data_IF_185807725977
#
_entry.id   IF_185807725977
#
_cell.length_a   1.000
_cell.length_b   1.000
_cell.length_c   1.000
_cell.angle_alpha   90.00
_cell.angle_beta   90.00
_cell.angle_gamma   90.00
#
_symmetry.space_group_name_H-M   'P 1'
#
loop_
_entity.id
_entity.type
_entity.pdbx_description
1 polymer ?
#
# COMPACT_ATOMS: atom_id res chain seq x y z
N UNK A 1 -0.85 -14.30 -7.71
CA UNK A 1 0.20 -14.01 -7.30
C UNK A 1 1.37 -15.04 -6.82
N UNK A 2 2.74 -14.72 -6.10
CA UNK A 2 3.52 -15.92 -6.19
C UNK A 2 3.61 -16.32 -4.73
N UNK A 3 3.09 -15.72 -3.62
CA UNK A 3 2.95 -16.27 -2.66
C UNK A 3 2.52 -17.35 -2.37
N UNK A 4 2.16 -18.40 -0.56
CA UNK A 4 2.08 -19.12 -1.14
C UNK A 4 0.41 -19.72 -1.32
N UNK A 5 -0.13 -18.95 -0.52
CA UNK A 5 -1.90 -18.79 -0.61
C UNK A 5 -2.01 -18.22 -1.53
N UNK A 6 -2.87 -18.97 -2.09
CA UNK A 6 -4.20 -18.84 -3.36
C UNK A 6 -5.16 -17.85 -2.94
N UNK A 7 -4.75 -16.46 -3.62
CA UNK A 7 -5.86 -15.34 -3.34
C UNK A 7 -6.50 -14.75 -4.28
N UNK A 8 -7.43 -14.03 -3.78
CA UNK A 8 -8.56 -13.54 -4.97
C UNK A 8 -9.31 -12.43 -3.89
N UNK A 9 -10.33 -11.76 -4.71
CA UNK A 9 -10.74 -10.28 -4.52
C UNK A 9 -12.29 -10.59 -4.00
N UNK A 10 -12.82 -10.21 -3.25
CA UNK A 10 -14.61 -10.08 -2.80
C UNK A 10 -14.82 -9.44 -2.58
N UNK A 11 -16.36 -9.12 -2.26
CA UNK A 11 -17.00 -7.56 -1.73
C UNK A 11 -17.43 -8.05 0.05
N UNK A 12 -17.85 -7.32 0.56
CA UNK A 12 -18.90 -7.33 2.14
C UNK A 12 -19.99 -6.50 2.03
N UNK A 13 -21.31 -6.81 1.64
CA UNK A 13 -22.26 -5.97 1.87
C UNK A 13 -22.35 -5.06 3.18
N UNK A 14 -21.42 -4.92 4.00
CA UNK A 14 -20.88 -4.38 5.30
C UNK A 14 -19.87 -2.70 5.19
N UNK A 15 -19.18 -3.60 3.77
CA UNK A 15 -18.22 -2.48 3.63
C UNK A 15 -18.71 -2.07 2.28
N UNK A 16 -19.37 -1.25 1.59
CA UNK A 16 -19.76 -1.05 -0.13
C UNK A 16 -18.88 -0.33 -0.25
N UNK A 17 -18.57 -0.29 -2.10
CA UNK A 17 -17.95 0.47 -2.20
C UNK A 17 -16.64 0.22 -1.82
N UNK A 18 -15.97 -0.89 -1.68
CA UNK A 18 -14.37 -1.43 -1.38
C UNK A 18 -14.50 -2.63 -2.25
N UNK A 19 -13.39 -2.95 -2.23
CA UNK A 19 -13.35 -4.52 -3.02
C UNK A 19 -11.79 -4.93 -2.27
N UNK A 20 -11.96 -6.26 -1.30
CA UNK A 20 -11.17 -6.71 -0.56
C UNK A 20 -10.36 -8.21 -0.95
N UNK A 21 -9.47 -7.76 -0.90
CA UNK A 21 -8.35 -8.99 -1.64
C UNK A 21 -7.92 -9.72 -0.30
N UNK A 22 -7.55 -11.42 0.01
CA UNK A 22 -6.73 -11.99 0.74
C UNK A 22 -7.20 -13.30 0.04
N UNK A 23 -5.97 -14.28 0.90
CA UNK A 23 -6.78 -15.68 0.68
C UNK A 23 -8.03 -16.01 0.91
N UNK A 24 -7.89 -16.85 -0.09
CA UNK A 24 -9.57 -17.85 -0.52
C UNK A 24 -9.67 -18.73 0.35
N UNK A 25 -8.57 -19.16 1.20
CA UNK A 25 -8.92 -20.26 2.41
C UNK A 25 -7.79 -20.05 3.48
N UNK A 26 -7.47 -18.78 4.18
CA UNK A 26 -6.42 -19.01 5.05
C UNK A 26 -6.31 -20.04 6.27
N UNK A 27 -5.37 -20.70 6.27
CA UNK A 27 -4.55 -21.30 7.25
C UNK A 27 -4.93 -20.92 8.99
N UNK A 28 -5.77 -21.78 9.48
CA UNK A 28 -6.04 -21.65 11.21
C UNK A 28 -4.87 -20.56 11.62
N UNK A 29 -3.78 -20.80 11.50
CA UNK A 29 -2.51 -20.27 12.08
C UNK A 29 -2.03 -18.65 11.44
N UNK A 30 -2.45 -18.79 10.79
CA UNK A 30 -2.20 -17.27 9.74
C UNK A 30 -2.91 -16.49 10.31
N UNK A 31 -1.75 -15.22 11.05
CA UNK A 31 -2.27 -13.82 11.00
C UNK A 31 -2.27 -12.85 10.41
N UNK A 32 -3.26 -12.74 8.98
CA UNK A 32 -2.79 -11.46 8.26
C UNK A 32 -3.20 -9.77 8.58
N UNK A 33 -2.16 -8.90 8.40
CA UNK A 33 -2.33 -8.02 8.58
C UNK A 33 -2.89 -7.27 7.43
N UNK A 34 -3.65 -6.28 7.50
CA UNK A 34 -4.13 -5.36 6.48
C UNK A 34 -3.27 -4.30 6.11
N UNK A 35 -3.53 -4.11 5.18
CA UNK A 35 -3.28 -2.71 3.90
C UNK A 35 -4.41 -2.54 3.30
N UNK A 36 -4.83 -0.69 3.56
CA UNK A 36 -5.99 -0.33 3.25
C UNK A 36 -5.17 0.83 1.80
N UNK A 37 -5.45 0.71 0.86
CA UNK A 37 -4.79 1.34 -0.49
C UNK A 37 -6.48 2.17 -1.20
N UNK A 38 -5.66 3.22 -1.73
CA UNK A 38 -6.33 4.38 -2.45
C UNK A 38 -5.29 4.33 -4.03
N UNK A 39 -6.14 4.27 -4.77
CA UNK A 39 -5.99 4.42 -6.62
C UNK A 39 -5.94 5.31 -7.24
N UNK A 40 -5.02 5.63 -8.06
CA UNK A 40 -4.71 6.42 -9.18
C UNK A 40 -5.76 7.42 -9.50
N UNK A 41 -5.35 8.65 -9.90
CA UNK A 41 -6.89 9.42 -10.29
C UNK A 41 -7.98 9.89 -9.49
N UNK A 42 -7.59 9.10 -8.30
CA UNK A 42 -9.16 8.94 -7.48
C UNK A 42 -9.68 8.40 -7.80
N UNK A 43 -10.16 7.45 -8.89
CA UNK A 43 -10.92 6.74 -9.42
C UNK A 43 -11.46 5.44 -8.24
N UNK A 44 -12.51 5.22 -8.07
CA UNK A 44 -13.14 4.03 -7.32
C UNK A 44 -13.44 2.99 -7.48
N UNK A 45 -12.39 2.48 -8.68
CA UNK A 45 -11.72 1.24 -9.15
C UNK A 45 -11.39 0.18 -8.18
N UNK A 46 -11.82 -0.81 -7.14
CA UNK A 46 -11.23 -1.91 -6.44
C UNK A 46 -10.44 -2.82 -7.25
N UNK A 47 -10.38 -2.83 -8.79
CA UNK A 47 -9.56 -3.94 -9.62
C UNK A 47 -8.57 -2.87 -10.50
N UNK A 48 -8.29 -1.92 -10.47
CA UNK A 48 -7.66 -0.97 -11.23
C UNK A 48 -5.80 -1.63 -10.58
N UNK A 49 -5.57 -2.29 -9.13
CA UNK A 49 -4.28 -2.86 -9.10
C UNK A 49 -4.51 -4.27 -9.20
N UNK A 50 -5.40 -4.96 -9.44
CA UNK A 50 -5.62 -5.92 -9.20
C UNK A 50 -3.95 -7.01 -9.07
N UNK A 51 -3.51 -7.26 -10.26
CA UNK A 51 -2.20 -7.89 -10.64
C UNK A 51 -1.19 -8.12 -9.00
N UNK A 52 -0.68 -6.58 -8.31
CA UNK A 52 -0.20 -6.01 -7.15
C UNK A 52 -1.37 -6.40 -6.36
N UNK A 53 -2.50 -6.26 -6.30
CA UNK A 53 -2.93 -6.82 -4.90
C UNK A 53 -3.36 -7.41 -4.58
N UNK A 54 -3.40 -8.45 -5.34
CA UNK A 54 -3.42 -10.39 -5.33
C UNK A 54 -2.14 -10.55 -4.78
N UNK A 55 -1.07 -10.00 -5.84
CA UNK A 55 0.26 -10.68 -5.08
C UNK A 55 0.93 -10.32 -3.89
N UNK A 56 0.09 -8.95 -3.04
CA UNK A 56 -0.03 -8.74 -1.43
C UNK A 56 -0.42 -9.84 -0.84
N UNK A 57 -2.08 -9.92 -1.15
CA UNK A 57 -2.82 -10.81 -0.93
C UNK A 57 -2.23 -12.46 -0.75
N UNK A 58 -1.63 -12.95 -1.76
CA UNK A 58 -0.81 -14.38 -1.69
C UNK A 58 -0.05 -14.46 -0.93
N UNK A 59 0.61 -13.51 -0.32
CA UNK A 59 1.81 -13.49 0.95
C UNK A 59 1.33 -13.34 2.29
N UNK A 60 -0.42 -13.33 2.25
CA UNK A 60 -0.79 -13.20 3.37
C UNK A 60 -1.27 -12.54 3.82
N UNK A 61 -1.68 -11.50 3.16
CA UNK A 61 -2.32 -9.71 3.74
C UNK A 61 -3.70 -9.89 3.08
N UNK A 62 -4.35 -9.11 4.03
CA UNK A 62 -5.48 -8.40 3.30
C UNK A 62 -5.23 -7.20 3.13
N UNK A 63 -5.59 -6.65 1.91
CA UNK A 63 -5.49 -5.11 0.89
C UNK A 63 -7.46 -5.23 1.19
N UNK A 64 -7.82 -3.82 1.59
CA UNK A 64 -9.03 -3.56 1.47
C UNK A 64 -9.11 -2.15 0.16
N UNK A 65 -8.82 -2.43 -0.78
CA UNK A 65 -9.19 -1.53 -2.00
C UNK A 65 -10.65 -0.47 -1.95
N UNK A 66 -10.53 0.81 -1.98
CA UNK A 66 -11.36 1.39 -2.19
C UNK A 66 -11.78 1.43 -4.08
N UNK A 67 -13.16 1.46 -3.86
CA UNK A 67 -13.55 1.29 -5.60
C UNK A 67 -14.26 -0.22 -5.07
N UNK A 68 -15.57 -0.19 -5.98
CA UNK A 68 -16.30 -1.31 -5.83
C UNK A 68 -15.28 -2.35 -7.15
N UNK A 69 -15.26 -3.92 -7.37
CA UNK A 69 -14.93 -4.54 -8.45
C UNK A 69 -15.53 -4.19 -9.57
N UNK A 70 -14.77 -3.78 -10.67
CA UNK A 70 -15.20 -3.36 -12.01
C UNK A 70 -15.69 -4.87 -12.72
N UNK A 71 -16.78 -5.02 -13.23
CA UNK A 71 -16.65 -6.21 -14.42
C UNK A 71 -15.77 -5.74 -15.08
N UNK A 72 -14.88 -6.69 -15.66
CA UNK A 72 -13.96 -6.03 -17.07
C UNK A 72 -14.64 -5.42 -18.11
N UNK A 73 -14.44 -4.24 -18.29
CA UNK A 73 -15.21 -3.46 -19.40
C UNK A 73 -16.12 -2.42 -18.55
N UNK A 74 -16.34 -2.00 -17.20
CA UNK A 74 -17.76 -0.83 -16.38
C UNK A 74 -17.15 0.67 -16.91
N UNK A 75 -17.83 1.54 -17.68
CA UNK A 75 -17.69 2.51 -17.96
C UNK A 75 -18.53 3.42 -16.56
N UNK A 76 -18.47 2.82 -16.16
CA UNK A 76 -19.70 3.89 -15.12
C UNK A 76 -19.59 3.45 -13.29
N UNK A 77 -18.30 3.50 -12.96
CA UNK A 77 -18.02 4.23 -11.96
C UNK A 77 -17.76 5.58 -11.35
N UNK A 78 -18.86 6.29 -11.45
CA UNK A 78 -19.32 7.67 -11.02
C UNK A 78 -18.26 8.20 -9.76
N UNK A 79 -18.23 9.20 -9.67
CA UNK A 79 -17.36 9.96 -8.79
C UNK A 79 -15.83 9.67 -8.24
N UNK A 80 -15.36 10.17 -7.17
CA UNK A 80 -14.09 10.13 -6.84
C UNK A 80 -14.22 9.61 -5.45
N UNK A 81 -13.21 8.44 -5.16
CA UNK A 81 -12.53 8.34 -4.06
C UNK A 81 -12.13 9.45 -3.44
N UNK A 82 -11.87 9.26 -1.72
CA UNK A 82 -11.31 10.22 -1.17
C UNK A 82 -10.58 9.53 0.03
N UNK A 83 -9.47 10.49 1.19
CA UNK A 83 -9.14 9.73 2.27
C UNK A 83 -10.32 9.40 3.31
N UNK A 84 -11.32 9.74 2.90
CA UNK A 84 -13.08 9.04 3.90
C UNK A 84 -12.89 7.51 3.51
N UNK A 85 -12.36 7.25 2.60
CA UNK A 85 -12.96 5.88 1.97
C UNK A 85 -11.78 4.98 2.57
N UNK A 86 -10.71 5.70 3.02
CA UNK A 86 -9.73 4.75 3.48
C UNK A 86 -10.03 4.92 5.17
N UNK A 87 -10.44 5.68 5.75
CA UNK A 87 -10.87 5.97 7.15
C UNK A 87 -12.21 4.87 7.39
N UNK A 88 -13.13 4.56 6.41
CA UNK A 88 -13.94 3.69 6.49
C UNK A 88 -13.57 1.89 6.61
N UNK A 89 -12.39 1.89 5.69
CA UNK A 89 -11.96 0.54 5.66
C UNK A 89 -11.00 0.41 6.96
N UNK A 90 -10.48 1.08 7.59
CA UNK A 90 -9.76 1.15 8.44
C UNK A 90 -10.70 0.87 9.87
N UNK A 91 -11.94 1.79 10.21
CA UNK A 91 -13.12 1.55 11.11
C UNK A 91 -13.36 0.25 10.98
N UNK A 92 -13.93 -0.21 9.49
CA UNK A 92 -14.88 -1.44 9.50
C UNK A 92 -13.68 -2.44 9.55
N UNK A 93 -12.48 -2.20 9.54
CA UNK A 93 -11.75 -3.59 9.90
C UNK A 93 -11.21 -3.86 11.10
N UNK A 94 -11.11 -2.76 11.98
CA UNK A 94 -10.67 -2.65 13.17
C UNK A 94 -11.98 -3.19 13.96
N UNK A 95 -13.47 -3.08 13.55
CA UNK A 95 -14.22 -3.80 14.14
C UNK A 95 -14.74 -5.49 13.83
N UNK A 96 -14.34 -5.79 12.13
CA UNK A 96 -14.57 -7.14 12.29
C UNK A 96 -13.55 -8.10 12.11
N UNK A 97 -11.92 -7.46 12.10
CA UNK A 97 -10.99 -8.28 12.37
C UNK A 97 -11.24 -9.49 13.71
N UNK A 98 -10.52 -10.38 13.49
CA UNK A 98 -10.86 -11.63 14.11
C UNK A 98 -12.33 -12.47 14.66
N UNK A 99 -13.08 -12.11 13.57
CA UNK A 99 -14.29 -12.16 13.86
C UNK A 99 -15.07 -13.50 11.99
N UNK A 100 -15.62 -14.30 12.21
CA UNK A 100 -16.35 -15.16 11.67
C UNK A 100 -15.56 -15.15 10.10
N UNK A 101 -15.95 -14.84 9.06
CA UNK A 101 -14.89 -14.85 7.42
C UNK A 101 -13.41 -13.82 7.63
N UNK A 102 -13.08 -13.28 8.91
CA UNK A 102 -12.04 -12.41 9.17
C UNK A 102 -11.27 -12.74 10.00
N UNK A 103 -11.24 -14.46 10.65
CA UNK A 103 -11.08 -15.10 12.00
C UNK A 103 -9.17 -14.58 12.17
N UNK A 104 -8.97 -14.87 10.42
CA UNK A 104 -7.60 -15.18 10.39
C UNK A 104 -7.03 -13.41 10.08
N UNK A 105 -7.72 -12.47 10.12
CA UNK A 105 -7.23 -11.17 9.60
C UNK A 105 -6.71 -10.51 11.73
N UNK A 106 -6.22 -10.00 11.35
CA UNK A 106 -5.42 -8.75 12.45
C UNK A 106 -4.91 -7.47 11.74
N UNK A 107 -6.18 -6.57 12.58
CA UNK A 107 -6.18 -5.28 12.33
C UNK A 107 -5.09 -4.45 13.20
N UNK A 108 -4.14 -5.20 14.32
CA UNK A 108 -3.42 -4.65 14.97
C UNK A 108 -2.29 -4.02 14.44
N UNK A 109 -1.72 -4.80 13.17
CA UNK A 109 -0.75 -4.89 12.13
C UNK A 109 -1.46 -3.89 10.52
N UNK A 110 -1.49 -2.69 10.90
CA UNK A 110 -2.39 -1.92 9.79
C UNK A 110 -1.43 -0.97 9.08
N UNK A 111 -1.32 -1.36 7.55
CA UNK A 111 -0.90 -0.24 6.79
C UNK A 111 -1.75 0.61 5.88
N UNK A 112 -1.52 1.92 5.78
CA UNK A 112 -2.23 2.37 4.56
C UNK A 112 -0.96 2.60 3.42
N UNK A 113 -1.68 3.20 2.40
CA UNK A 113 -0.87 2.52 1.06
C UNK A 113 -1.92 3.38 -0.45
N UNK A 114 -1.25 4.00 -1.47
CA UNK A 114 -1.98 4.63 -2.12
C UNK A 114 -0.96 5.08 -3.28
N UNK A 115 -1.87 4.78 -5.08
CA UNK A 115 -1.02 5.36 -6.58
C UNK A 115 -1.27 6.98 -6.29
N UNK A 116 -0.78 7.77 -6.36
CA UNK A 116 -0.65 9.31 -7.07
C UNK A 116 -1.75 9.88 -5.91
N UNK A 117 -2.82 10.44 -7.11
CA UNK A 117 -4.24 10.73 -5.64
C UNK A 117 -4.56 9.93 -4.39
N UNK A 118 -4.54 8.42 -4.63
CA UNK A 118 -4.85 7.24 -3.32
C UNK A 118 -3.49 7.39 -2.15
N UNK A 119 -2.54 8.11 -2.89
CA UNK A 119 -0.82 8.55 -2.12
C UNK A 119 -1.15 9.88 -1.04
N UNK A 120 -2.13 10.85 -1.83
CA UNK A 120 -2.00 11.81 -0.88
C UNK A 120 -2.97 11.45 -0.06
N UNK A 121 -4.18 10.49 -0.56
CA UNK A 121 -5.00 9.46 0.72
C UNK A 121 -4.75 8.65 1.88
N UNK A 122 -3.55 8.18 1.51
CA UNK A 122 -3.03 7.11 2.30
C UNK A 122 -1.89 8.10 3.48
N UNK A 123 -1.57 9.51 3.14
CA UNK A 123 -0.93 10.47 3.71
C UNK A 123 -2.25 11.37 4.10
N UNK A 124 -3.19 11.58 4.10
CA UNK A 124 -4.29 11.96 5.07
C UNK A 124 -5.02 11.28 6.13
N UNK A 125 -4.51 9.92 6.15
CA UNK A 125 -5.01 8.62 6.98
C UNK A 125 -3.92 8.24 7.34
N UNK A 126 -2.71 8.48 7.29
CA UNK A 126 -1.25 8.22 7.93
C UNK A 126 -1.44 8.18 9.49
N UNK A 127 -2.28 9.66 10.01
CA UNK A 127 -2.05 9.69 11.66
C UNK A 127 -3.02 9.35 12.42
N UNK A 128 -4.01 8.10 11.47
CA UNK A 128 -4.71 7.54 12.52
C UNK A 128 -3.83 6.73 13.55
N UNK A 129 -4.32 6.35 14.50
CA UNK A 129 -2.97 5.49 15.32
C UNK A 129 -3.16 4.07 15.17
N UNK A 130 -4.15 3.29 14.47
CA UNK A 130 -4.32 1.93 13.97
C UNK A 130 -2.92 1.65 12.76
N UNK A 131 -2.62 2.83 12.20
CA UNK A 131 -1.58 3.08 11.17
C UNK A 131 -0.06 2.89 11.78
N UNK A 132 0.14 1.62 11.12
CA UNK A 132 1.80 1.02 11.35
C UNK A 132 2.78 1.09 10.48
N UNK A 133 2.25 1.40 9.35
CA UNK A 133 3.50 1.24 8.32
C UNK A 133 2.60 1.78 6.64
N UNK A 134 3.31 2.56 5.74
CA UNK A 134 3.14 3.47 4.89
C UNK A 134 3.62 3.34 3.97
N UNK A 135 3.07 3.24 2.95
CA UNK A 135 3.89 2.66 1.53
C UNK A 135 2.97 3.84 0.41
N UNK A 136 3.75 4.90 -0.34
CA UNK A 136 3.61 5.73 -1.36
C UNK A 136 4.52 5.47 -2.52
N UNK A 137 3.13 5.27 -3.40
CA UNK A 137 3.38 4.73 -5.06
C UNK A 137 3.37 5.98 -5.64
N UNK A 138 3.78 5.93 -6.77
CA UNK A 138 4.18 7.17 -7.31
C UNK A 138 3.32 8.68 -7.20
N UNK A 139 3.81 8.43 -6.10
CA UNK A 139 2.86 10.33 -5.24
C UNK A 139 3.85 11.10 -4.11
N UNK A 140 3.44 12.07 -4.01
CA UNK A 140 3.74 13.03 -3.07
C UNK A 140 3.48 14.09 -2.84
N UNK A 141 3.53 14.54 -1.45
CA UNK A 141 2.14 15.60 -0.98
C UNK A 141 2.82 17.07 -1.56
N UNK A 142 4.02 17.14 -0.98
CA UNK A 142 4.89 18.67 -1.14
C UNK A 142 4.83 19.19 -2.47
N UNK A 143 4.76 20.28 -3.35
CA UNK A 143 5.69 20.54 -4.13
C UNK A 143 7.28 21.20 -3.58
N UNK A 144 8.02 21.27 -4.41
CA UNK A 144 9.56 21.55 -3.96
C UNK A 144 9.55 22.75 -3.07
N UNK A 145 9.73 23.17 -2.18
CA UNK A 145 9.54 24.12 -1.01
C UNK A 145 8.85 24.35 -0.51
N UNK A 146 7.61 23.62 -0.08
CA UNK A 146 6.63 23.33 0.72
C UNK A 146 6.22 22.87 1.76
N UNK A 147 5.82 23.43 2.89
CA UNK A 147 5.61 22.76 4.52
C UNK A 147 4.30 22.37 4.79
N UNK A 148 3.22 21.87 3.91
CA UNK A 148 2.37 20.90 3.67
C UNK A 148 1.79 19.63 4.34
N UNK A 149 3.17 18.82 4.80
CA UNK A 149 2.98 17.86 5.54
C UNK A 149 2.12 18.04 7.06
N UNK A 150 1.17 17.25 7.26
CA UNK A 150 0.79 16.85 8.56
C UNK A 150 1.74 16.68 9.48
N UNK A 151 3.18 17.02 10.37
CA UNK A 151 3.95 16.53 10.85
C UNK A 151 3.66 15.54 12.12
N UNK A 152 2.16 14.42 11.78
CA UNK A 152 1.91 13.78 12.80
C UNK A 152 2.34 12.15 12.65
N UNK A 153 2.46 11.64 11.66
CA UNK A 153 2.99 10.30 11.21
C UNK A 153 3.81 9.89 12.13
N UNK A 154 4.22 8.80 12.61
CA UNK A 154 5.60 8.04 13.50
C UNK A 154 5.19 6.90 12.49
N UNK A 155 4.95 6.09 11.74
CA UNK A 155 4.75 5.15 11.31
C UNK A 155 5.64 4.87 10.09
N UNK A 156 6.66 3.76 10.33
CA UNK A 156 7.59 3.82 8.66
C UNK A 156 7.16 3.83 7.51
N UNK A 157 7.99 3.92 6.30
CA UNK A 157 7.49 5.32 4.87
C UNK A 157 8.06 4.45 4.21
N UNK A 158 7.47 4.09 3.12
CA UNK A 158 8.16 3.44 2.04
C UNK A 158 7.63 4.30 0.56
N UNK A 159 8.59 4.66 0.16
CA UNK A 159 8.27 5.68 -1.40
C UNK A 159 8.50 4.68 -2.48
N UNK A 160 8.12 4.37 -3.16
CA UNK A 160 7.99 3.78 -4.53
C UNK A 160 7.81 4.95 -5.75
N UNK A 161 8.86 5.06 -6.48
CA UNK A 161 8.84 6.36 -7.45
C UNK A 161 8.99 5.77 -9.02
N UNK A 162 8.31 6.40 -9.75
CA UNK A 162 8.71 5.74 -11.26
C UNK A 162 9.91 6.26 -11.80
N UNK A 163 10.80 6.91 -11.42
CA UNK A 163 11.94 7.89 -11.71
C UNK A 163 11.74 9.14 -12.37
N UNK A 164 12.88 9.99 -12.89
CA UNK A 164 12.14 11.45 -13.19
C UNK A 164 11.17 11.56 -14.70
N UNK A 165 10.81 10.66 -14.81
CA UNK A 165 9.49 10.81 -16.03
C UNK A 165 8.36 10.39 -15.47
N UNK A 166 8.02 10.30 -13.65
CA UNK A 166 6.99 9.90 -13.43
C UNK A 166 6.97 11.49 -12.92
N UNK A 167 5.49 11.79 -12.94
CA UNK A 167 4.85 13.28 -12.79
C UNK A 167 4.87 13.66 -10.82
N UNK A 168 4.98 12.39 -10.50
CA UNK A 168 5.08 12.78 -9.38
C UNK A 168 6.48 12.44 -8.74
N UNK A 169 7.42 12.59 -9.34
CA UNK A 169 8.89 12.31 -8.74
C UNK A 169 9.63 13.17 -7.86
N UNK A 170 8.96 14.31 -8.21
CA UNK A 170 9.74 15.62 -7.77
C UNK A 170 9.19 15.81 -6.31
N UNK A 171 7.60 15.28 -6.42
CA UNK A 171 6.83 15.49 -4.81
C UNK A 171 7.58 14.49 -3.52
N UNK A 172 7.65 13.09 -4.44
CA UNK A 172 7.91 12.10 -3.57
C UNK A 172 9.29 12.58 -3.12
N UNK A 173 10.51 12.84 -4.28
CA UNK A 173 11.83 13.64 -3.26
C UNK A 173 11.71 15.20 -2.68
N UNK A 174 10.63 15.61 -2.49
CA UNK A 174 10.67 16.49 -1.57
C UNK A 174 10.04 16.10 -0.54
N UNK A 175 9.15 15.17 -0.34
CA UNK A 175 8.46 14.73 0.90
C UNK A 175 9.89 14.33 1.63
N UNK A 176 10.88 13.18 0.59
CA UNK A 176 11.56 12.41 1.39
C UNK A 176 12.82 13.49 2.14
N UNK A 177 12.88 14.37 1.40
CA UNK A 177 14.15 15.91 2.07
C UNK A 177 13.39 16.65 3.31
N UNK A 178 12.31 16.08 4.16
CA UNK A 178 11.58 16.86 5.17
C UNK A 178 11.28 16.16 6.15
N UNK A 179 10.88 14.45 5.46
CA UNK A 179 10.97 13.50 7.04
C UNK A 179 12.02 13.69 8.47
N UNK A 180 11.45 13.46 9.03
CA UNK A 180 12.66 13.09 10.39
C UNK A 180 13.54 11.99 10.12
N UNK A 181 15.16 12.89 10.67
CA UNK A 181 15.86 11.89 10.02
C UNK A 181 15.66 10.38 10.55
N UNK A 182 14.88 10.06 11.87
CA UNK A 182 14.85 9.23 13.39
C UNK A 182 13.86 7.95 12.42
N UNK A 183 13.10 8.90 11.91
CA UNK A 183 11.68 7.84 11.38
C UNK A 183 11.82 6.85 10.19
N UNK A 184 11.71 5.82 10.61
CA UNK A 184 12.18 4.37 9.27
C UNK A 184 11.83 4.63 8.40
N UNK A 185 12.59 5.04 7.29
CA UNK A 185 11.83 5.20 5.58
C UNK A 185 13.10 4.39 4.48
N UNK A 186 12.39 4.70 3.79
CA UNK A 186 13.17 3.85 2.03
C UNK A 186 12.60 4.65 1.37
N UNK A 187 13.25 5.39 0.28
CA UNK A 187 13.08 5.71 -0.92
C UNK A 187 13.45 4.89 -2.09
N UNK A 188 12.96 4.31 -3.11
CA UNK A 188 13.36 3.63 -4.32
C UNK A 188 12.79 4.51 -5.26
N UNK A 189 13.83 4.40 -6.39
CA UNK A 189 13.61 4.88 -7.93
C UNK A 189 14.15 3.69 -8.66
N UNK A 190 12.88 3.73 -9.76
CA UNK A 190 12.69 2.55 -10.94
C UNK A 190 11.98 3.48 -12.22
N UNK A 191 12.95 3.98 -13.33
CA UNK A 191 12.40 4.78 -14.37
C UNK A 191 11.74 4.24 -15.09
N UNK A 192 10.15 3.76 -14.77
CA UNK A 192 9.05 3.36 -15.45
C UNK A 192 7.55 4.33 -15.90
N UNK A 193 7.98 6.04 -14.95
CA UNK A 193 7.68 6.46 -15.12
C UNK A 193 6.11 6.29 -14.10
N UNK A 194 4.94 7.07 -14.20
CA UNK A 194 3.84 6.82 -13.13
C UNK A 194 3.04 5.95 -13.39
N UNK A 195 2.81 5.36 -14.20
CA UNK A 195 2.23 4.04 -14.50
C UNK A 195 2.49 3.37 -13.85
N UNK A 196 3.84 3.13 -13.77
CA UNK A 196 5.09 1.81 -12.55
C UNK A 196 4.96 0.69 -13.45
N UNK A 197 4.83 -0.24 -12.92
CA UNK A 197 5.03 -1.62 -13.06
C UNK A 197 3.61 -2.65 -12.83
N UNK A 198 2.82 -1.78 -12.60
CA UNK A 198 1.48 -2.65 -12.29
C UNK A 198 0.48 -3.34 -12.96
N UNK A 199 0.50 -3.21 -14.34
CA UNK A 199 0.04 -4.33 -15.16
C UNK A 199 0.83 -5.23 -15.63
N UNK A 200 1.94 -5.67 -14.91
CA UNK A 200 2.79 -6.30 -15.23
C UNK A 200 2.42 -7.61 -14.00
N UNK A 201 2.88 -8.67 -14.56
CA UNK A 201 2.83 -10.05 -13.79
C UNK A 201 3.02 -9.65 -12.42
N UNK A 202 1.76 -10.01 -11.39
CA UNK A 202 2.10 -9.82 -9.94
C UNK A 202 2.70 -8.51 -9.23
N UNK A 203 2.13 -7.70 -10.32
CA UNK A 203 2.77 -6.11 -10.18
C UNK A 203 3.84 -5.50 -10.52
N UNK A 204 4.55 -6.21 -10.73
CA UNK A 204 6.42 -6.37 -11.26
C UNK A 204 6.94 -5.80 -10.04
N UNK A 205 7.76 -5.16 -10.35
CA UNK A 205 9.16 -4.67 -9.29
C UNK A 205 8.20 -3.57 -8.42
N UNK A 206 6.97 -3.03 -8.47
CA UNK A 206 6.49 -2.28 -7.43
C UNK A 206 5.56 -2.94 -6.56
N UNK A 207 4.52 -4.61 -7.14
CA UNK A 207 4.20 -5.65 -6.82
C UNK A 207 5.03 -6.28 -5.84
N UNK A 208 6.14 -6.92 -6.21
CA UNK A 208 7.37 -7.42 -5.29
C UNK A 208 8.24 -6.65 -4.27
N UNK A 209 8.24 -5.29 -4.73
CA UNK A 209 8.85 -4.51 -3.36
C UNK A 209 7.77 -4.13 -2.60
N UNK A 210 6.62 -4.06 -2.65
CA UNK A 210 5.75 -3.61 -2.33
C UNK A 210 5.06 -5.01 -1.29
N UNK A 211 4.94 -6.15 -2.01
CA UNK A 211 4.78 -7.18 -0.82
C UNK A 211 6.26 -7.41 0.02
N UNK A 212 7.21 -7.23 0.33
CA UNK A 212 8.09 -7.59 1.03
C UNK A 212 8.56 -6.39 2.11
N UNK A 213 7.84 -5.12 1.54
CA UNK A 213 7.63 -4.08 2.89
C UNK A 213 6.85 -4.52 4.08
N UNK A 214 5.59 -4.94 3.37
CA UNK A 214 4.22 -5.74 4.10
C UNK A 214 4.41 -6.67 5.03
N UNK A 215 5.26 -7.72 4.25
CA UNK A 215 6.15 -8.96 5.27
C UNK A 215 7.01 -8.61 6.28
N UNK A 216 8.06 -7.86 5.67
CA UNK A 216 8.97 -6.93 7.12
C UNK A 216 7.99 -5.93 7.99
N UNK A 217 7.26 -5.30 7.85
CA UNK A 217 6.84 -4.24 8.60
C UNK A 217 5.62 -4.59 9.05
N UNK A 218 4.84 -5.18 8.47
CA UNK A 218 3.47 -5.58 9.17
C UNK A 218 3.48 -7.41 9.14
N UNK A 219 4.22 -8.15 8.49
CA UNK A 219 4.34 -9.69 9.30
C UNK A 219 4.95 -9.92 10.27
N UNK A 220 6.07 -9.08 10.30
CA UNK A 220 7.41 -9.22 11.16
C UNK A 220 8.74 -10.08 10.64
N UNK A 221 8.59 -10.18 9.01
CA UNK A 221 9.11 -11.03 8.37
C UNK A 221 10.55 -10.90 7.92
N UNK A 222 11.41 -10.86 9.17
CA UNK A 222 12.96 -10.40 9.49
C UNK A 222 13.85 -10.43 8.05
N UNK A 223 13.69 -11.65 7.32
CA UNK A 223 14.70 -11.91 6.04
C UNK A 223 14.04 -10.75 5.13
N UNK A 224 13.20 -9.80 5.41
CA UNK A 224 12.67 -8.62 4.05
C UNK A 224 13.25 -7.60 4.77
N UNK A 225 14.12 -7.30 5.60
CA UNK A 225 14.76 -6.56 6.02
C UNK A 225 16.51 -6.35 5.26
N UNK A 226 16.78 -7.15 4.35
CA UNK A 226 17.86 -7.27 4.03
C UNK A 226 17.54 -7.00 2.03
N UNK A 227 16.48 -7.18 1.79
CA UNK A 227 15.72 -7.06 0.53
C UNK A 227 15.91 -5.36 0.38
N UNK A 228 15.60 -4.34 1.72
CA UNK A 228 15.08 -2.90 1.60
C UNK A 228 16.96 -2.62 1.93
N UNK A 229 17.82 -3.16 2.40
CA UNK A 229 19.24 -2.67 2.74
C UNK A 229 19.62 -2.99 1.47
N UNK A 230 19.99 -3.88 0.10
CA UNK A 230 20.68 -4.00 -0.56
C UNK A 230 19.98 -5.25 -2.04
N UNK A 231 19.12 -5.91 -1.35
CA UNK A 231 18.25 -6.75 -2.13
C UNK A 231 17.51 -5.96 -3.14
N UNK A 232 17.16 -4.88 -3.33
CA UNK A 232 16.09 -4.17 -4.00
C UNK A 232 16.55 -4.10 -5.50
N UNK A 233 17.98 -3.87 -5.51
CA UNK A 233 18.48 -3.69 -6.84
C UNK A 233 18.45 -5.10 -8.09
N UNK A 234 17.96 -6.39 -7.69
CA UNK A 234 17.59 -7.17 -8.17
C UNK A 234 16.30 -7.14 -8.93
N UNK A 235 15.47 -5.85 -8.27
CA UNK A 235 14.11 -5.49 -9.03
C UNK A 235 14.13 -4.09 -9.76
N UNK A 236 15.52 -3.52 -9.62
CA UNK A 236 15.96 -2.83 -10.38
C UNK A 236 15.99 -1.24 -9.80
N UNK A 237 15.75 -1.31 -8.86
CA UNK A 237 16.00 -0.04 -7.96
C UNK A 237 16.84 0.65 -7.64
N UNK A 238 17.19 2.36 -7.36
CA UNK A 238 18.13 2.71 -7.28
C UNK A 238 17.09 2.83 -5.72
N UNK A 239 17.87 3.33 -4.85
CA UNK A 239 17.32 3.47 -3.13
C UNK A 239 18.41 4.08 -2.29
N UNK A 240 17.59 4.63 -1.78
CA UNK A 240 17.68 5.48 -0.09
C UNK A 240 17.20 4.94 0.81
N UNK A 241 17.63 5.27 1.92
CA UNK A 241 17.22 4.91 3.13
C UNK A 241 17.76 5.09 4.52
N UNK A 242 16.95 5.26 5.47
CA UNK A 242 17.34 5.98 6.76
C UNK A 242 16.72 5.43 8.12
N UNK A 243 17.06 4.85 9.13
CA UNK A 243 16.82 4.53 10.49
C UNK A 243 16.00 2.94 10.07
N UNK A 244 16.30 2.42 9.67
CA UNK A 244 15.56 1.35 8.87
C UNK A 244 16.20 -0.04 10.14
N UNK A 245 16.75 0.39 10.84
CA UNK A 245 17.45 -0.53 11.64
C UNK A 245 16.75 -0.44 13.39
N UNK A 246 16.11 0.37 13.22
CA UNK A 246 14.82 0.70 14.17
C UNK A 246 13.88 0.08 13.97
N UNK A 247 13.30 -0.87 12.92
CA UNK A 247 12.03 -1.69 12.83
C UNK A 247 11.95 -3.08 13.36
#
# INVERSE_FOLDING_TARGET
>A
GSGPYKAYFTTDATLPRHTIYMPTSPPADLKMPVVVWGNGACFPKGTMFINMLVEWASHGIMVIANGEPEPTGGLLATGQETAQWNTQSINWITQNAGKGKYAQVDASRLGVAGQSCGGLEAYETASNPAVKSIGIFNSGALQEGQKRFPQAFKSPVAYFLGGPSDIAYNQGEADWKILPASLPRWKGNLDVGHFGTYCQRNGGSFGISGANWWRWTLRGEQQFAQYFQNGFTTEGWSAVSASLNTL
#
